data_IF_484805045042
#
_entry.id   IF_484805045042
#
_cell.length_a   1.000
_cell.length_b   1.000
_cell.length_c   1.000
_cell.angle_alpha   90.00
_cell.angle_beta   90.00
_cell.angle_gamma   90.00
#
_symmetry.space_group_name_H-M   'P 1'
#
loop_
_entity.id
_entity.type
_entity.pdbx_description
1 polymer ?
#
# COMPACT_ATOMS: atom_id res chain seq x y z
N UNK A 1 2.68 5.57 2.61
CA UNK A 1 3.66 4.61 2.10
C UNK A 1 4.14 4.92 1.13
N UNK A 2 3.36 5.31 -0.10
CA UNK A 2 4.12 5.36 -1.81
C UNK A 2 4.82 6.27 -1.63
N UNK A 3 4.34 7.68 -1.18
CA UNK A 3 5.52 8.61 -0.94
C UNK A 3 6.89 8.21 -0.48
N UNK A 4 7.00 7.47 0.49
CA UNK A 4 8.19 6.70 1.22
C UNK A 4 8.65 6.44 0.02
N UNK A 5 7.86 5.23 -0.72
CA UNK A 5 8.64 4.43 -1.71
C UNK A 5 9.30 5.24 -3.14
N UNK A 6 8.65 6.20 -3.09
CA UNK A 6 8.64 7.09 -3.95
C UNK A 6 10.20 8.07 -3.82
N UNK A 7 10.50 7.94 -2.69
CA UNK A 7 11.55 8.87 -1.92
C UNK A 7 12.42 8.22 -1.98
N UNK A 8 12.63 6.90 -1.57
CA UNK A 8 13.27 5.61 -1.95
C UNK A 8 13.88 5.73 -3.25
N UNK A 9 12.82 5.57 -4.50
CA UNK A 9 13.54 5.42 -5.61
C UNK A 9 14.20 6.51 -5.99
N UNK A 10 14.11 7.89 -5.67
CA UNK A 10 14.70 9.05 -5.82
C UNK A 10 15.99 8.91 -5.58
N UNK A 11 15.88 8.88 -3.96
CA UNK A 11 17.13 8.32 -3.57
C UNK A 11 18.15 7.24 -4.27
N UNK A 12 17.45 6.48 -4.79
CA UNK A 12 18.65 5.28 -5.03
C UNK A 12 18.88 5.92 -7.03
N UNK A 13 18.58 6.91 -7.19
CA UNK A 13 19.37 7.64 -8.07
C UNK A 13 20.62 7.73 -8.64
N UNK A 14 21.23 7.46 -9.27
CA UNK A 14 22.60 8.10 -9.26
C UNK A 14 23.47 9.24 -8.83
N UNK A 15 23.97 9.40 -8.39
CA UNK A 15 24.44 10.23 -7.20
C UNK A 15 23.69 10.70 -5.74
N UNK A 16 22.68 10.41 -6.05
CA UNK A 16 21.95 10.35 -4.89
C UNK A 16 22.07 9.45 -3.33
N UNK A 17 21.67 10.50 -2.13
CA UNK A 17 21.17 9.30 -1.09
C UNK A 17 19.90 9.73 -0.42
N UNK A 18 20.03 8.66 0.26
CA UNK A 18 18.41 8.86 1.16
C UNK A 18 19.00 8.82 2.79
N UNK A 19 18.61 10.06 3.39
CA UNK A 19 18.35 10.42 4.80
C UNK A 19 17.43 10.42 6.03
N UNK A 20 17.02 9.57 7.16
CA UNK A 20 16.12 9.73 8.19
C UNK A 20 16.64 10.46 9.04
N UNK A 21 15.31 11.65 9.46
CA UNK A 21 15.50 12.17 11.15
C UNK A 21 14.22 12.27 11.53
N UNK A 22 14.51 12.03 13.21
CA UNK A 22 12.71 12.10 13.64
C UNK A 22 12.98 13.44 14.44
N UNK A 23 11.43 14.01 14.00
CA UNK A 23 11.30 15.44 15.19
C UNK A 23 10.52 15.20 16.26
N UNK A 24 11.42 15.40 16.89
CA UNK A 24 11.66 15.87 18.26
C UNK A 24 10.10 16.36 19.11
N UNK A 25 9.65 15.03 19.57
CA UNK A 25 8.09 15.31 20.69
C UNK A 25 7.46 16.59 19.44
N UNK A 26 7.11 15.80 17.72
CA UNK A 26 6.62 16.58 17.00
C UNK A 26 5.83 17.45 17.29
N UNK A 27 4.71 16.81 18.00
CA UNK A 27 3.25 17.93 17.99
C UNK A 27 3.45 18.98 19.12
N UNK A 28 4.04 18.83 20.37
CA UNK A 28 4.56 19.55 21.26
C UNK A 28 5.12 21.24 20.79
N UNK A 29 6.13 21.07 19.37
CA UNK A 29 6.50 22.17 18.94
C UNK A 29 5.50 22.98 18.34
N UNK A 30 4.54 22.59 18.17
CA UNK A 30 3.36 23.22 17.66
C UNK A 30 2.26 24.39 18.69
N UNK A 31 1.86 25.15 18.55
CA UNK A 31 0.96 26.09 19.12
C UNK A 31 -0.37 25.32 19.50
N UNK A 32 -1.07 25.08 20.22
CA UNK A 32 -2.50 24.50 20.29
C UNK A 32 -3.17 25.68 20.09
N UNK A 33 -4.24 25.85 18.76
CA UNK A 33 -5.03 26.83 18.28
C UNK A 33 -6.82 26.45 18.92
N UNK A 34 -7.39 27.29 18.43
CA UNK A 34 -9.24 26.96 18.56
C UNK A 34 -9.63 27.05 20.09
N UNK A 35 -10.51 26.57 20.61
CA UNK A 35 -11.00 26.81 21.65
C UNK A 35 -10.14 26.75 22.82
N UNK A 36 -10.28 27.04 24.01
CA UNK A 36 -9.34 26.85 25.41
C UNK A 36 -9.35 25.14 25.44
N UNK A 37 -8.53 24.58 25.35
CA UNK A 37 -8.79 23.05 26.46
C UNK A 37 -7.80 22.68 27.44
N UNK A 38 -8.36 22.67 28.41
CA UNK A 38 -7.66 22.16 29.95
C UNK A 38 -7.51 21.10 30.10
N UNK A 39 -6.56 20.50 30.27
CA UNK A 39 -6.14 18.74 30.81
C UNK A 39 -6.07 19.16 32.13
N UNK A 40 -6.24 17.67 32.64
CA UNK A 40 -5.89 17.28 34.67
C UNK A 40 -4.65 16.67 34.07
N UNK A 41 -3.97 16.99 34.74
CA UNK A 41 -2.36 16.46 35.16
C UNK A 41 -2.35 15.44 36.20
N UNK A 42 -1.65 14.29 36.02
CA UNK A 42 -1.62 13.28 36.49
C UNK A 42 -0.82 13.37 37.70
N UNK A 43 -0.95 12.58 39.06
CA UNK A 43 -0.42 13.50 40.63
C UNK A 43 0.95 13.49 40.42
N UNK A 44 1.63 12.47 39.81
CA UNK A 44 3.39 12.37 40.02
C UNK A 44 3.95 13.68 38.86
N UNK A 45 2.83 14.17 38.46
CA UNK A 45 3.29 15.14 37.55
C UNK A 45 2.59 16.66 37.88
N UNK A 46 2.39 16.73 39.30
CA UNK A 46 2.16 17.78 40.02
C UNK A 46 3.07 18.83 40.54
N UNK A 47 3.32 20.09 40.42
CA UNK A 47 4.23 21.11 41.18
C UNK A 47 4.41 20.93 42.49
N UNK A 48 5.12 20.42 43.15
CA UNK A 48 5.07 20.76 44.92
C UNK A 48 4.58 20.92 45.74
N UNK A 49 4.40 22.72 44.96
CA UNK A 49 3.74 23.67 45.93
C UNK A 49 2.10 23.06 45.67
N UNK A 50 1.50 22.34 44.74
CA UNK A 50 0.15 22.05 44.14
C UNK A 50 -0.11 20.75 45.46
N UNK A 51 0.49 20.18 45.99
CA UNK A 51 0.38 19.11 47.02
C UNK A 51 -0.18 20.10 48.26
N UNK A 52 -1.80 19.39 48.66
CA UNK A 52 -2.26 19.87 49.69
C UNK A 52 -3.03 21.07 49.56
N UNK A 53 -2.94 21.78 47.86
CA UNK A 53 -3.58 23.16 48.28
C UNK A 53 -4.81 22.84 46.78
N UNK A 54 -4.46 21.98 46.07
CA UNK A 54 -5.50 21.57 45.14
C UNK A 54 -5.61 19.94 45.14
N UNK A 55 -7.52 20.12 44.52
CA UNK A 55 -7.74 18.72 44.94
C UNK A 55 -7.80 17.59 43.78
N UNK A 56 -7.73 18.91 42.40
CA UNK A 56 -8.01 18.40 40.60
C UNK A 56 -7.89 19.12 39.95
N UNK A 57 -6.26 19.91 40.14
CA UNK A 57 -5.82 20.56 39.10
C UNK A 57 -5.91 20.54 37.75
N UNK A 58 -6.24 21.64 36.89
CA UNK A 58 -6.36 21.70 35.66
C UNK A 58 -5.68 22.83 34.81
N UNK A 59 -4.93 22.29 34.04
CA UNK A 59 -3.85 23.52 33.55
C UNK A 59 -4.53 23.48 31.66
N UNK A 60 -4.19 24.92 31.54
CA UNK A 60 -4.52 25.17 30.20
C UNK A 60 -3.08 24.70 29.21
N UNK A 61 -4.05 23.86 27.90
CA UNK A 61 -3.71 23.32 27.24
C UNK A 61 -2.75 24.31 26.27
N UNK A 62 -1.34 24.56 26.28
CA UNK A 62 -0.77 25.61 25.35
C UNK A 62 -0.77 24.82 23.71
N UNK A 63 0.66 23.85 24.15
CA UNK A 63 0.92 22.97 22.93
C UNK A 63 0.24 21.99 22.47
N UNK A 64 0.10 21.56 21.10
CA UNK A 64 -0.29 20.03 20.37
C UNK A 64 -0.07 19.04 21.66
N UNK A 65 -0.43 18.52 21.87
CA UNK A 65 -0.49 17.06 22.55
C UNK A 65 -1.06 15.83 21.90
N UNK A 66 -0.34 14.85 21.84
CA UNK A 66 -0.75 13.55 21.61
C UNK A 66 -1.50 13.14 22.25
N UNK A 67 -2.72 12.41 21.50
CA UNK A 67 -4.25 12.53 21.87
C UNK A 67 -5.37 13.74 21.73
N UNK A 68 -4.80 14.67 21.26
CA UNK A 68 -5.87 15.64 21.35
C UNK A 68 -6.63 15.62 19.67
N UNK A 69 -7.16 15.81 19.69
CA UNK A 69 -7.91 15.48 18.04
C UNK A 69 -7.35 16.31 16.79
N UNK A 70 -7.21 17.51 17.32
CA UNK A 70 -6.70 18.64 16.70
C UNK A 70 -4.86 18.59 16.19
N UNK A 71 -4.20 18.04 17.12
CA UNK A 71 -2.73 18.05 17.33
C UNK A 71 -1.95 17.65 15.91
N UNK A 72 -2.49 17.06 15.46
CA UNK A 72 -2.04 16.44 13.76
C UNK A 72 -1.83 17.42 13.02
N UNK A 73 -3.24 18.56 12.76
CA UNK A 73 -3.39 19.36 11.96
C UNK A 73 -2.56 20.55 12.43
N UNK A 74 -2.30 21.14 13.57
CA UNK A 74 -1.87 22.36 14.26
C UNK A 74 0.21 22.02 13.80
N UNK A 75 0.54 20.48 13.95
CA UNK A 75 2.01 20.26 13.66
C UNK A 75 2.26 20.41 12.13
N UNK A 76 1.11 19.40 10.91
CA UNK A 76 1.06 19.86 9.88
C UNK A 76 1.06 21.88 9.51
N UNK A 77 0.21 22.09 9.77
CA UNK A 77 0.18 23.97 9.84
C UNK A 77 2.08 24.32 9.73
N UNK A 78 2.08 24.12 11.11
CA UNK A 78 3.56 24.53 11.86
C UNK A 78 5.30 24.00 11.14
N UNK A 79 4.78 22.54 11.10
CA UNK A 79 5.55 21.88 9.89
C UNK A 79 5.76 22.47 8.57
N UNK A 80 4.81 22.54 7.90
CA UNK A 80 4.70 22.72 6.45
C UNK A 80 5.12 24.64 6.33
N UNK A 81 4.71 25.44 7.46
CA UNK A 81 5.52 26.93 7.19
C UNK A 81 6.81 27.27 7.76
N UNK A 82 6.93 25.78 8.35
CA UNK A 82 8.56 26.02 8.96
C UNK A 82 9.66 25.53 7.86
N UNK A 83 9.00 24.49 6.52
CA UNK A 83 9.86 23.92 5.50
C UNK A 83 9.71 24.92 4.44
N UNK A 84 8.23 25.58 4.11
CA UNK A 84 8.68 26.88 3.29
C UNK A 84 9.09 28.24 3.37
N UNK A 85 9.43 28.49 4.79
CA UNK A 85 10.19 29.45 5.24
C UNK A 85 11.37 29.50 4.75
N UNK A 86 12.24 27.80 4.51
CA UNK A 86 13.52 27.77 4.14
C UNK A 86 13.47 26.98 2.60
N UNK A 87 12.44 27.31 1.62
CA UNK A 87 12.90 26.86 -0.02
C UNK A 87 12.32 25.93 0.12
N UNK A 88 11.14 24.69 1.11
CA UNK A 88 10.54 23.66 0.18
C UNK A 88 9.28 24.03 -0.08
N UNK A 89 9.21 23.37 -1.03
CA UNK A 89 7.65 23.82 -1.97
C UNK A 89 6.94 22.16 -1.35
N UNK A 90 5.59 22.89 -1.20
CA UNK A 90 5.01 21.12 -1.48
C UNK A 90 4.37 20.92 -2.67
N UNK A 91 4.45 19.39 -2.98
CA UNK A 91 3.69 19.13 -3.60
C UNK A 91 2.27 18.91 -4.12
N UNK A 92 1.97 19.45 -5.37
CA UNK A 92 0.21 19.32 -5.64
C UNK A 92 0.04 17.91 -5.09
N UNK A 93 -1.39 17.77 -4.49
CA UNK A 93 -1.91 16.69 -4.11
C UNK A 93 -1.60 15.86 -3.25
N UNK A 94 -0.07 16.14 -2.95
CA UNK A 94 0.72 15.57 -1.80
C UNK A 94 1.26 16.12 -0.80
N UNK A 95 0.31 16.14 0.37
CA UNK A 95 0.66 17.13 1.68
C UNK A 95 2.05 16.47 2.08
N UNK A 96 2.41 15.56 1.55
CA UNK A 96 2.87 15.24 3.06
C UNK A 96 4.41 15.44 1.95
N UNK A 97 4.72 15.59 0.83
CA UNK A 97 5.88 15.73 -0.16
C UNK A 97 6.06 16.95 -0.30
N UNK A 98 7.19 17.01 -0.49
CA UNK A 98 8.35 18.42 -0.62
C UNK A 98 9.15 18.01 -1.32
N UNK A 99 9.40 19.69 -2.44
CA UNK A 99 10.71 19.73 -3.39
C UNK A 99 11.33 20.89 -2.65
N UNK A 100 12.33 20.77 -2.84
CA UNK A 100 13.51 21.65 -2.15
C UNK A 100 14.56 22.00 -3.99
N UNK A 101 13.61 22.95 -4.73
CA UNK A 101 14.42 23.19 -6.49
C UNK A 101 15.27 23.65 -6.40
N UNK A 102 16.26 24.33 -5.18
CA UNK A 102 17.45 24.38 -5.76
C UNK A 102 18.31 23.58 -5.63
N UNK A 103 18.09 22.79 -4.61
CA UNK A 103 18.82 21.63 -3.87
C UNK A 103 18.88 20.26 -4.38
N UNK A 104 17.60 20.24 -5.42
CA UNK A 104 17.44 19.03 -5.86
C UNK A 104 16.60 18.10 -5.01
N UNK A 105 16.33 18.48 -3.62
CA UNK A 105 15.49 17.11 -2.74
C UNK A 105 14.41 16.95 -2.77
N UNK A 106 13.76 15.90 -2.33
CA UNK A 106 12.55 14.93 -2.17
C UNK A 106 12.33 14.93 -0.65
N UNK A 107 11.28 15.73 0.02
CA UNK A 107 11.32 15.18 1.36
C UNK A 107 9.95 14.70 1.52
N UNK A 108 9.95 14.18 2.49
CA UNK A 108 8.64 13.18 2.29
C UNK A 108 8.37 13.25 4.44
N UNK A 109 7.29 13.88 4.81
CA UNK A 109 6.97 13.88 6.41
C UNK A 109 6.03 13.01 6.91
N UNK A 110 6.22 12.28 7.23
CA UNK A 110 5.03 12.00 8.00
C UNK A 110 4.87 11.63 9.79
N UNK A 111 4.52 12.73 10.24
CA UNK A 111 4.54 13.03 11.09
C UNK A 111 5.56 13.43 12.07
N UNK A 112 6.34 12.52 12.91
CA UNK A 112 7.87 12.75 13.27
C UNK A 112 8.91 12.61 12.40
N UNK A 113 8.63 11.48 11.56
CA UNK A 113 9.62 11.01 10.87
C UNK A 113 9.65 11.81 9.55
N UNK A 114 11.00 11.80 9.12
CA UNK A 114 11.49 12.95 8.24
C UNK A 114 12.49 12.04 7.34
N UNK A 115 11.86 11.75 5.85
CA UNK A 115 12.52 11.00 4.93
C UNK A 115 13.32 11.92 3.74
N UNK A 116 14.70 12.43 3.51
CA UNK A 116 14.84 13.22 2.78
C UNK A 116 15.80 12.65 1.79
N UNK A 117 15.76 12.83 0.57
CA UNK A 117 16.31 12.41 -0.73
C UNK A 117 16.92 12.96 -2.07
N UNK A 118 17.95 12.70 -2.25
CA UNK A 118 17.99 13.88 -3.50
C UNK A 118 19.94 13.73 -3.81
N UNK A 119 20.62 14.72 -4.22
CA UNK A 119 22.31 14.86 -4.70
C UNK A 119 22.64 14.85 -3.25
N UNK A 120 23.51 13.66 -3.27
CA UNK A 120 24.62 13.53 -1.71
C UNK A 120 25.29 14.83 -0.88
N UNK A 121 25.37 15.83 -2.20
CA UNK A 121 26.42 17.01 -1.56
C UNK A 121 24.80 17.79 -0.94
N UNK A 122 24.35 17.74 -1.37
CA UNK A 122 23.07 18.85 -1.08
C UNK A 122 22.46 18.37 0.02
N UNK A 123 22.29 17.19 0.68
CA UNK A 123 21.64 16.65 1.43
C UNK A 123 22.11 17.61 3.13
N UNK A 124 23.17 17.47 3.94
CA UNK A 124 23.50 18.44 4.48
C UNK A 124 22.73 19.56 4.89
N UNK A 125 23.14 20.66 3.67
CA UNK A 125 22.70 21.88 3.94
C UNK A 125 20.85 21.75 3.79
N UNK A 126 20.29 20.47 3.34
CA UNK A 126 18.68 20.67 3.44
C UNK A 126 18.13 20.10 4.84
N UNK A 127 19.18 19.15 5.63
CA UNK A 127 19.27 18.94 7.25
C UNK A 127 18.98 20.38 8.11
N UNK A 128 20.06 21.47 7.42
CA UNK A 128 21.05 22.61 8.47
C UNK A 128 19.74 23.29 8.14
N UNK A 129 18.83 23.48 7.37
CA UNK A 129 18.02 24.40 6.55
C UNK A 129 16.58 24.27 7.48
N UNK A 130 16.27 22.63 7.55
CA UNK A 130 14.99 22.75 8.37
C UNK A 130 15.47 22.81 10.13
N UNK A 131 16.85 22.06 10.11
CA UNK A 131 16.76 21.89 11.79
C UNK A 131 16.93 23.44 12.08
N UNK A 132 17.40 24.63 11.71
CA UNK A 132 17.16 26.03 12.02
C UNK A 132 15.40 26.73 12.40
N UNK A 133 14.39 25.88 11.92
CA UNK A 133 13.42 26.05 12.52
C UNK A 133 11.97 24.89 13.01
N UNK A 134 12.76 23.44 12.46
CA UNK A 134 11.91 22.28 13.50
C UNK A 134 13.12 21.65 14.35
N UNK A 135 13.14 21.28 15.41
CA UNK A 135 13.38 20.26 16.03
C UNK A 135 14.00 19.26 16.03
N UNK A 136 14.60 18.55 15.20
CA UNK A 136 14.61 17.32 14.39
C UNK A 136 16.25 16.39 15.83
N UNK A 137 16.26 15.51 15.37
CA UNK A 137 17.64 14.51 16.05
C UNK A 137 18.43 14.29 14.54
N UNK A 138 19.93 14.24 14.65
CA UNK A 138 20.76 14.13 13.94
C UNK A 138 19.99 13.10 12.78
N UNK A 139 20.53 13.43 11.26
CA UNK A 139 20.05 12.64 10.54
C UNK A 139 20.78 11.17 10.21
N UNK A 140 20.38 10.30 9.83
CA UNK A 140 20.97 8.44 9.99
C UNK A 140 20.57 8.45 8.63
N UNK A 141 21.33 7.14 8.45
CA UNK A 141 21.33 6.73 7.06
C UNK A 141 19.88 5.74 7.39
N UNK A 142 19.14 5.55 6.09
CA UNK A 142 18.12 4.17 5.98
C UNK A 142 18.51 3.13 6.88
N UNK A 143 17.87 2.94 7.96
CA UNK A 143 17.91 1.77 8.49
C UNK A 143 16.62 1.39 8.66
N UNK A 144 15.74 1.93 9.34
CA UNK A 144 14.19 1.45 9.66
C UNK A 144 12.95 2.93 9.50
N UNK A 145 12.25 2.55 8.57
CA UNK A 145 11.22 3.91 8.57
C UNK A 145 9.88 3.35 8.46
N UNK A 146 9.07 4.17 9.26
CA UNK A 146 7.65 3.09 9.36
C UNK A 146 7.20 1.68 9.86
N UNK A 147 8.27 1.34 10.33
CA UNK A 147 8.06 -0.10 10.97
C UNK A 147 8.76 -1.08 9.97
N UNK A 148 9.81 -0.94 8.54
CA UNK A 148 9.91 -1.89 7.62
C UNK A 148 11.47 -1.81 7.55
N UNK A 149 11.99 -2.76 8.23
CA UNK A 149 13.80 -1.99 8.10
C UNK A 149 13.69 -2.27 6.29
N UNK A 150 14.78 -1.30 5.75
CA UNK A 150 15.46 -0.82 4.80
C UNK A 150 17.19 -1.41 4.82
N UNK A 151 17.59 -2.26 3.73
CA UNK A 151 18.97 -2.57 3.49
C UNK A 151 19.27 -2.33 1.85
N UNK A 152 20.35 -0.96 1.98
CA UNK A 152 20.77 -0.63 0.91
C UNK A 152 21.81 -1.88 0.82
N UNK A 153 21.41 -1.91 -0.61
CA UNK A 153 22.26 -3.00 -1.29
C UNK A 153 22.68 -2.84 -2.87
N UNK A 154 23.87 -3.04 -2.84
CA UNK A 154 24.50 -3.07 -4.14
C UNK A 154 24.17 -4.57 -5.02
N UNK A 155 23.94 -4.67 -5.96
CA UNK A 155 23.54 -5.67 -6.84
C UNK A 155 23.49 -5.89 -8.03
N UNK A 156 23.93 -6.95 -8.39
CA UNK A 156 23.74 -7.32 -10.12
C UNK A 156 22.22 -8.17 -10.27
N UNK A 157 21.68 -7.37 -10.50
CA UNK A 157 20.31 -8.34 -10.68
C UNK A 157 20.21 -9.31 -11.67
N UNK A 158 19.62 -10.42 -11.42
CA UNK A 158 19.72 -11.51 -12.64
C UNK A 158 18.11 -11.32 -13.37
N UNK A 159 17.72 -10.40 -13.01
CA UNK A 159 16.57 -10.00 -13.87
C UNK A 159 16.80 -8.72 -14.37
N UNK A 160 17.22 -8.71 -15.49
CA UNK A 160 17.38 -7.52 -16.50
C UNK A 160 15.44 -7.67 -17.13
N UNK A 161 14.76 -6.77 -17.20
CA UNK A 161 13.24 -7.25 -18.11
C UNK A 161 14.02 -7.00 -19.34
N UNK A 162 14.86 -7.17 -19.62
CA UNK A 162 15.41 -7.28 -21.32
C UNK A 162 14.57 -8.73 -21.83
N UNK A 163 13.84 -9.47 -21.24
CA UNK A 163 13.24 -10.90 -21.67
C UNK A 163 11.50 -10.71 -21.68
N UNK A 164 11.32 -9.57 -21.34
CA UNK A 164 10.13 -9.91 -20.63
C UNK A 164 9.07 -8.23 -21.91
N UNK A 165 9.24 -9.14 -22.86
CA UNK A 165 8.68 -8.02 -23.99
C UNK A 165 7.45 -7.44 -23.92
N UNK A 166 7.34 -6.08 -23.29
CA UNK A 166 6.90 -4.97 -23.80
C UNK A 166 7.30 -3.89 -24.13
N UNK A 167 8.13 -3.73 -25.61
CA UNK A 167 8.85 -2.72 -25.82
C UNK A 167 9.69 -1.65 -25.60
N UNK A 168 10.78 -2.70 -24.16
CA UNK A 168 12.08 -1.82 -24.55
C UNK A 168 13.24 -2.58 -25.41
N UNK A 169 13.67 -1.78 -25.99
CA UNK A 169 14.91 -2.00 -26.88
C UNK A 169 15.75 -3.32 -26.86
N UNK A 170 15.25 -4.21 -27.15
CA UNK A 170 16.11 -5.59 -27.80
C UNK A 170 17.75 -4.96 -27.99
N UNK A 171 18.22 -5.04 -26.33
CA UNK A 171 19.85 -4.67 -26.18
C UNK A 171 20.15 -5.58 -25.20
N UNK A 172 20.94 -6.46 -25.84
CA UNK A 172 21.55 -6.89 -24.12
C UNK A 172 22.41 -6.36 -23.46
N UNK A 173 22.04 -5.77 -22.33
CA UNK A 173 21.81 -5.02 -21.43
C UNK A 173 23.08 -5.77 -20.28
N UNK A 174 24.57 -5.67 -20.50
CA UNK A 174 25.50 -6.36 -19.94
C UNK A 174 25.18 -6.19 -18.65
N UNK A 175 26.02 -7.09 -17.68
CA UNK A 175 25.53 -6.75 -15.85
C UNK A 175 26.51 -5.44 -15.74
N UNK A 176 25.39 -4.68 -14.69
CA UNK A 176 26.19 -3.46 -14.19
C UNK A 176 25.51 -3.17 -12.67
N UNK A 177 26.40 -2.96 -11.86
CA UNK A 177 26.39 -2.87 -10.36
C UNK A 177 25.04 -2.03 -10.48
N UNK A 178 23.57 -2.56 -9.78
CA UNK A 178 22.67 -1.46 -9.32
C UNK A 178 22.42 -1.21 -7.70
N UNK A 179 21.96 -0.07 -6.97
CA UNK A 179 21.48 0.27 -6.17
C UNK A 179 20.17 -0.61 -5.95
N UNK A 180 20.03 -1.24 -4.77
CA UNK A 180 19.06 -1.31 -4.45
C UNK A 180 18.10 -1.32 -3.28
N UNK A 181 16.98 -1.63 -2.62
CA UNK A 181 16.48 -1.33 -1.82
C UNK A 181 15.55 -2.73 -0.87
N UNK A 182 16.21 -3.56 0.10
CA UNK A 182 15.19 -4.28 0.43
C UNK A 182 14.45 -4.04 1.63
N UNK A 183 12.84 -4.51 1.60
CA UNK A 183 11.65 -3.82 2.77
C UNK A 183 12.03 -5.10 2.94
N UNK A 184 12.19 -5.16 4.11
CA UNK A 184 12.25 -6.61 5.30
C UNK A 184 11.45 -6.18 6.38
N UNK A 185 10.39 -6.87 6.55
CA UNK A 185 9.38 -6.82 7.29
C UNK A 185 9.28 -7.70 8.38
N UNK A 186 10.31 -8.74 8.25
CA UNK A 186 10.38 -9.91 9.28
C UNK A 186 9.82 -9.58 10.80
N UNK A 187 10.15 -8.68 11.34
CA UNK A 187 9.99 -8.49 12.81
C UNK A 187 8.44 -8.04 12.94
N UNK A 188 8.21 -6.93 12.08
CA UNK A 188 6.70 -6.55 12.12
C UNK A 188 5.73 -8.06 11.79
N UNK A 189 6.29 -8.63 10.86
CA UNK A 189 5.34 -10.27 10.54
C UNK A 189 5.40 -11.10 11.81
N UNK A 190 6.72 -11.18 12.37
CA UNK A 190 6.22 -12.44 13.56
C UNK A 190 5.38 -11.44 14.72
N UNK A 191 5.64 -9.91 15.03
CA UNK A 191 4.53 -9.25 15.80
C UNK A 191 2.56 -9.28 15.47
N UNK A 192 2.61 -9.79 13.94
CA UNK A 192 1.77 -10.10 13.34
C UNK A 192 0.82 -11.34 14.20
N UNK A 193 1.80 -12.12 13.70
CA UNK A 193 1.47 -13.70 14.17
C UNK A 193 1.37 -13.80 15.81
N UNK A 194 2.46 -12.70 16.41
CA UNK A 194 2.54 -12.88 17.72
C UNK A 194 0.79 -12.44 18.45
N UNK A 195 0.28 -11.27 17.72
CA UNK A 195 -0.75 -10.82 18.03
C UNK A 195 -2.12 -11.27 17.94
N UNK A 196 -2.16 -12.40 16.57
CA UNK A 196 -2.74 -12.97 16.46
C UNK A 196 -3.04 -14.20 17.29
N UNK A 197 -1.42 -14.82 18.10
CA UNK A 197 -1.59 -15.49 19.31
C UNK A 197 -2.32 -15.34 20.47
N UNK A 198 -1.87 -13.79 20.75
CA UNK A 198 -2.53 -13.16 22.18
C UNK A 198 -4.28 -13.03 22.14
N UNK A 199 -4.80 -12.38 20.74
CA UNK A 199 -6.05 -12.14 20.95
C UNK A 199 -6.95 -13.79 20.79
N UNK A 200 -5.90 -14.69 19.79
CA UNK A 200 -7.00 -15.75 20.01
C UNK A 200 -6.33 -16.65 20.81
N UNK A 201 -5.88 -16.63 21.48
CA UNK A 201 -5.58 -17.69 22.87
C UNK A 201 -4.30 -18.47 22.23
N UNK A 202 -3.33 -18.92 23.03
CA UNK A 202 -2.22 -19.70 22.88
C UNK A 202 -2.59 -21.21 21.83
N UNK A 203 -3.88 -21.64 22.42
CA UNK A 203 -3.96 -22.96 21.46
C UNK A 203 -3.51 -22.70 19.77
N UNK A 204 -3.84 -21.49 19.76
CA UNK A 204 -3.86 -21.38 18.28
C UNK A 204 -1.85 -21.11 18.01
N UNK A 205 -1.05 -21.39 18.76
CA UNK A 205 0.16 -21.18 18.27
C UNK A 205 0.65 -22.73 18.11
N UNK A 206 0.71 -23.51 19.09
CA UNK A 206 0.41 -24.76 18.50
C UNK A 206 -0.12 -25.29 17.46
N UNK A 207 -0.69 -24.84 16.83
CA UNK A 207 -1.51 -25.19 15.36
C UNK A 207 -0.87 -24.43 14.43
N UNK A 208 0.00 -23.47 14.08
CA UNK A 208 0.99 -23.04 13.17
C UNK A 208 1.57 -23.74 12.56
N UNK A 209 1.07 -24.40 11.23
CA UNK A 209 1.70 -25.02 9.93
C UNK A 209 1.96 -24.58 9.22
N UNK A 210 2.92 -25.39 8.24
CA UNK A 210 3.65 -24.67 7.25
C UNK A 210 2.51 -24.55 6.35
N UNK A 211 2.79 -23.36 5.50
CA UNK A 211 1.57 -23.04 4.62
C UNK A 211 2.44 -22.55 3.51
N UNK A 212 2.09 -22.53 1.68
CA UNK A 212 3.01 -22.61 0.78
C UNK A 212 1.86 -21.00 0.12
N UNK A 213 0.54 -21.12 0.74
CA UNK A 213 -0.21 -20.09 0.34
C UNK A 213 -0.93 -19.54 1.27
N UNK A 214 -1.41 -18.30 1.10
CA UNK A 214 -2.16 -17.88 2.30
C UNK A 214 -3.59 -18.04 1.85
N UNK A 215 -3.88 -18.76 0.49
CA UNK A 215 -5.61 -19.09 0.54
C UNK A 215 -5.37 -20.76 1.03
N UNK A 216 -6.98 -20.81 1.01
CA UNK A 216 -7.37 -22.43 1.47
C UNK A 216 -8.31 -22.51 0.08
N UNK A 217 -7.75 -23.78 -0.19
CA UNK A 217 -8.44 -24.78 -1.55
C UNK A 217 -10.04 -25.07 -1.38
N UNK A 218 -10.38 -24.08 -1.64
CA UNK A 218 -12.63 -23.77 -1.53
C UNK A 218 -13.20 -25.27 -2.55
N UNK A 219 -12.25 -25.60 -3.30
CA UNK A 219 -12.92 -26.52 -3.88
C UNK A 219 -12.89 -28.09 -3.28
N UNK A 220 -12.23 -27.77 -2.27
CA UNK A 220 -12.00 -29.67 -1.31
C UNK A 220 -13.74 -29.39 -0.78
N UNK A 221 -14.55 -30.70 -0.49
CA UNK A 221 -15.45 -31.11 0.21
C UNK A 221 -15.62 -30.65 1.82
N UNK A 222 -14.86 -30.73 2.19
CA UNK A 222 -14.79 -30.27 3.40
C UNK A 222 -14.41 -28.73 3.64
N UNK A 223 -14.51 -27.95 2.95
CA UNK A 223 -15.15 -26.31 3.11
C UNK A 223 -16.26 -25.52 1.86
N UNK A 224 -17.33 -26.97 1.41
CA UNK A 224 -18.02 -26.49 0.78
C UNK A 224 -19.25 -26.09 1.70
N UNK A 225 -19.54 -24.81 1.71
CA UNK A 225 -20.42 -24.25 2.97
C UNK A 225 -21.98 -24.53 1.89
N UNK A 226 -22.07 -25.03 0.81
CA UNK A 226 -23.68 -25.02 -0.01
C UNK A 226 -24.51 -25.47 0.61
N UNK A 227 -25.40 -25.37 0.88
CA UNK A 227 -27.09 -26.15 1.54
C UNK A 227 -27.42 -26.91 0.84
N UNK A 228 -26.96 -26.66 -0.56
CA UNK A 228 -28.18 -27.17 -1.60
C UNK A 228 -26.93 -28.28 -2.65
N UNK A 229 -25.92 -29.13 -2.20
CA UNK A 229 -25.41 -29.90 -2.57
C UNK A 229 -24.79 -31.20 -1.56
N UNK A 230 -25.53 -32.14 -1.67
CA UNK A 230 -25.80 -33.12 -0.36
C UNK A 230 -24.80 -34.44 -0.71
N UNK A 231 -23.38 -33.89 -1.59
CA UNK A 231 -22.66 -34.90 -1.21
C UNK A 231 -21.58 -35.21 -0.34
N UNK A 232 -21.83 -33.83 0.57
CA UNK A 232 -20.61 -33.19 1.73
C UNK A 232 -21.08 -33.75 3.32
N UNK A 233 -22.61 -33.86 3.45
CA UNK A 233 -23.14 -34.37 4.31
C UNK A 233 -22.49 -35.83 4.90
N UNK A 234 -22.89 -36.02 3.84
CA UNK A 234 -22.18 -37.82 3.73
C UNK A 234 -20.95 -38.29 4.06
N UNK A 235 -20.13 -37.37 3.93
CA UNK A 235 -18.53 -37.54 4.14
C UNK A 235 -18.35 -37.55 5.49
N UNK A 236 -19.01 -36.38 6.54
CA UNK A 236 -18.26 -35.84 7.33
C UNK A 236 -19.69 -36.74 8.45
N UNK A 237 -20.32 -37.37 8.79
CA UNK A 237 -20.88 -38.21 9.53
C UNK A 237 -21.88 -37.90 9.88
N UNK A 238 -23.10 -36.71 9.38
CA UNK A 238 -23.84 -35.82 10.18
C UNK A 238 -25.58 -36.69 9.78
N UNK A 239 -25.95 -36.84 10.77
CA UNK A 239 -27.50 -37.42 10.45
C UNK A 239 -28.12 -35.98 9.64
N UNK A 240 -28.74 -36.16 8.80
CA UNK A 240 -30.40 -35.46 8.26
C UNK A 240 -30.21 -34.14 7.86
N UNK A 241 -30.54 -33.94 6.40
CA UNK A 241 -31.49 -33.53 5.80
C UNK A 241 -31.91 -31.72 6.48
N UNK A 242 -30.98 -31.01 6.89
CA UNK A 242 -31.09 -29.64 7.64
C UNK A 242 -29.74 -28.74 6.95
N UNK A 243 -30.25 -28.04 6.31
CA UNK A 243 -28.99 -26.70 6.38
C UNK A 243 -28.31 -26.22 7.85
N UNK A 244 -27.21 -26.79 8.11
CA UNK A 244 -26.73 -26.09 9.45
C UNK A 244 -25.84 -24.78 9.05
N UNK A 245 -26.72 -23.58 9.27
CA UNK A 245 -26.44 -22.09 8.93
C UNK A 245 -24.58 -22.03 9.28
N UNK A 246 -23.71 -21.88 8.66
CA UNK A 246 -22.19 -21.35 8.74
C UNK A 246 -22.05 -20.90 10.44
N UNK A 247 -21.56 -21.40 11.01
CA UNK A 247 -21.74 -21.32 12.59
C UNK A 247 -20.64 -20.19 12.86
N UNK A 248 -21.49 -18.87 13.51
CA UNK A 248 -21.21 -18.04 13.98
C UNK A 248 -19.53 -18.33 14.44
N UNK A 249 -18.64 -17.99 13.22
CA UNK A 249 -17.16 -17.98 13.44
C UNK A 249 -16.22 -17.59 14.72
N UNK A 250 -15.64 -18.64 15.49
CA UNK A 250 -14.72 -17.82 16.98
C UNK A 250 -13.97 -16.75 17.29
N UNK A 251 -13.39 -16.37 15.67
CA UNK A 251 -12.49 -15.39 15.99
C UNK A 251 -13.02 -14.01 15.21
N UNK A 252 -14.10 -13.64 14.88
CA UNK A 252 -15.04 -13.22 14.34
C UNK A 252 -14.88 -11.61 15.23
N UNK A 253 -14.14 -11.32 16.96
CA UNK A 253 -14.24 -10.18 18.04
C UNK A 253 -13.15 -9.93 17.59
N UNK A 254 -11.82 -10.54 17.23
CA UNK A 254 -10.69 -10.09 17.09
C UNK A 254 -9.94 -9.70 15.39
N UNK A 255 -11.01 -10.67 14.76
CA UNK A 255 -10.63 -10.46 13.26
C UNK A 255 -10.20 -9.22 12.95
N UNK A 256 -11.06 -8.42 12.95
CA UNK A 256 -10.70 -6.63 12.42
C UNK A 256 -9.37 -6.40 12.74
N UNK A 257 -8.96 -6.41 14.09
CA UNK A 257 -7.63 -6.79 15.12
C UNK A 257 -6.10 -6.90 14.23
N UNK A 258 -6.49 -8.03 13.99
CA UNK A 258 -5.54 -9.13 13.47
C UNK A 258 -5.22 -8.60 11.80
N UNK A 259 -6.30 -8.62 11.23
CA UNK A 259 -6.13 -8.38 9.63
C UNK A 259 -5.50 -6.48 9.59
N UNK A 260 -6.24 -5.44 10.22
CA UNK A 260 -5.74 -4.34 10.06
C UNK A 260 -4.28 -4.15 10.51
N UNK A 261 -3.46 -5.11 11.27
CA UNK A 261 -2.09 -4.99 11.94
C UNK A 261 -1.43 -6.12 10.38
N UNK A 262 -1.90 -6.89 10.06
CA UNK A 262 -1.37 -7.42 8.16
C UNK A 262 -1.68 -6.78 7.18
N UNK A 263 -2.50 -6.06 7.15
CA UNK A 263 -2.65 -5.12 6.31
C UNK A 263 -1.64 -3.97 6.09
N UNK A 264 -1.31 -3.63 7.19
CA UNK A 264 -0.12 -2.87 7.47
C UNK A 264 0.78 -3.16 6.68
N UNK A 265 1.80 -3.99 7.38
CA UNK A 265 2.66 -4.63 6.69
C UNK A 265 2.73 -5.09 5.16
N UNK A 266 1.67 -5.46 4.76
CA UNK A 266 1.30 -5.71 3.34
C UNK A 266 1.21 -4.56 2.84
N UNK A 267 0.94 -3.64 3.03
CA UNK A 267 1.34 -2.58 2.08
C UNK A 267 2.78 -1.59 2.47
N UNK A 268 3.28 -2.49 3.43
CA UNK A 268 4.93 -2.01 3.60
C UNK A 268 5.72 -3.13 2.68
N UNK A 269 5.31 -4.06 2.63
CA UNK A 269 6.58 -5.17 2.07
C UNK A 269 6.28 -6.40 1.70
N UNK A 270 4.67 -6.61 1.71
CA UNK A 270 4.43 -8.47 1.25
C UNK A 270 2.99 -7.66 0.85
N UNK A 271 3.14 -7.64 -0.33
CA UNK A 271 1.78 -7.05 -1.69
C UNK A 271 1.12 -9.09 -2.01
N UNK A 272 1.84 -9.88 -1.36
CA UNK A 272 1.21 -11.28 -1.28
C UNK A 272 0.39 -11.65 -0.61
N UNK A 273 0.09 -10.31 0.92
CA UNK A 273 -0.50 -10.36 1.69
C UNK A 273 -2.00 -9.48 1.29
N UNK A 274 -1.80 -8.58 0.36
CA UNK A 274 -3.35 -7.93 0.14
C UNK A 274 -4.23 -8.30 -0.35
N UNK A 275 -4.54 -9.21 -1.68
CA UNK A 275 -5.90 -10.12 -2.06
C UNK A 275 -6.34 -10.76 -0.53
N UNK A 276 -5.63 -11.92 -0.19
CA UNK A 276 -6.23 -12.41 1.03
C UNK A 276 -6.62 -11.31 2.34
N UNK A 277 -5.79 -10.56 2.96
CA UNK A 277 -6.95 -9.63 3.60
C UNK A 277 -7.52 -9.41 3.44
N UNK A 278 -7.59 -8.35 2.12
CA UNK A 278 -9.20 -8.07 1.74
C UNK A 278 -10.13 -9.22 1.67
N UNK A 279 -9.97 -10.02 1.03
CA UNK A 279 -10.93 -11.37 0.90
C UNK A 279 -11.66 -11.26 1.82
N UNK A 280 -11.15 -11.48 3.44
CA UNK A 280 -11.37 -11.22 4.72
C UNK A 280 -11.79 -10.75 5.21
N UNK A 281 -11.89 -9.42 5.05
CA UNK A 281 -11.76 -7.89 5.43
C UNK A 281 -13.20 -7.41 5.24
N UNK A 282 -14.07 -8.20 3.73
CA UNK A 282 -14.98 -7.72 3.07
C UNK A 282 -16.30 -8.49 4.15
N UNK A 283 -15.46 -9.99 4.72
CA UNK A 283 -16.72 -10.65 5.48
C UNK A 283 -16.60 -10.35 7.30
N UNK A 284 -15.70 -9.57 7.50
CA UNK A 284 -15.72 -8.98 9.00
C UNK A 284 -17.24 -8.94 9.71
N UNK A 285 -18.13 -8.54 9.10
CA UNK A 285 -19.37 -8.26 9.48
C UNK A 285 -20.34 -9.40 9.18
N UNK A 286 -20.23 -10.50 8.46
CA UNK A 286 -20.45 -11.74 8.28
C UNK A 286 -19.63 -12.64 8.89
N UNK A 287 -18.94 -12.87 9.67
CA UNK A 287 -17.86 -13.38 9.90
C UNK A 287 -18.79 -14.95 10.26
N UNK A 288 -17.98 -15.94 9.89
CA UNK A 288 -18.64 -17.48 10.04
C UNK A 288 -17.14 -18.48 10.20
N UNK A 289 -17.49 -19.90 10.54
CA UNK A 289 -16.33 -20.81 10.60
C UNK A 289 -15.55 -21.13 9.74
N UNK A 290 -15.86 -20.50 7.87
CA UNK A 290 -14.69 -20.86 7.05
C UNK A 290 -13.98 -19.54 7.11
N UNK A 291 -14.33 -18.55 7.40
CA UNK A 291 -13.62 -17.33 7.48
C UNK A 291 -13.05 -17.53 8.62
N UNK A 292 -12.93 -18.17 9.79
CA UNK A 292 -12.01 -19.06 11.23
C UNK A 292 -11.03 -19.18 10.41
N UNK A 293 -10.89 -20.51 9.56
CA UNK A 293 -10.33 -21.38 8.70
C UNK A 293 -9.27 -20.75 7.79
N UNK A 294 -9.98 -19.88 7.12
CA UNK A 294 -9.12 -18.59 6.36
C UNK A 294 -7.95 -17.65 6.99
N UNK A 295 -8.53 -17.05 8.05
CA UNK A 295 -7.34 -16.40 8.69
C UNK A 295 -6.71 -17.15 9.86
N UNK A 296 -6.92 -18.38 9.63
CA UNK A 296 -5.41 -19.42 10.46
C UNK A 296 -4.81 -19.46 9.56
N UNK A 297 -5.44 -20.23 7.70
CA UNK A 297 -4.29 -20.18 7.05
C UNK A 297 -3.21 -19.30 6.68
N UNK A 298 -3.90 -18.28 6.81
CA UNK A 298 -3.18 -16.40 6.13
C UNK A 298 -2.27 -16.42 7.53
N UNK A 299 -2.17 -16.73 8.48
CA UNK A 299 -1.35 -16.26 9.81
C UNK A 299 -0.38 -17.85 9.68
N UNK A 300 -0.46 -18.92 9.28
CA UNK A 300 0.53 -20.26 9.13
C UNK A 300 1.07 -20.04 8.08
N UNK A 301 0.60 -19.09 6.70
CA UNK A 301 1.18 -18.93 5.56
C UNK A 301 2.67 -17.18 5.93
N UNK A 302 1.85 -16.60 6.69
CA UNK A 302 2.98 -15.62 7.21
C UNK A 302 4.21 -16.06 8.06
N UNK A 303 3.13 -17.19 9.20
CA UNK A 303 4.51 -17.72 9.68
C UNK A 303 5.82 -18.73 9.34
N UNK A 304 5.13 -18.73 7.73
CA UNK A 304 6.40 -20.06 7.35
C UNK A 304 6.87 -19.26 6.08
N UNK A 305 6.91 -18.03 6.45
CA UNK A 305 7.48 -16.76 5.40
C UNK A 305 8.31 -15.38 5.83
N UNK A 306 8.43 -15.45 6.69
CA UNK A 306 9.22 -14.48 7.76
C UNK A 306 10.15 -14.14 7.16
N UNK A 307 10.71 -14.75 5.91
CA UNK A 307 12.26 -14.82 5.05
C UNK A 307 11.39 -13.70 3.76
N UNK A 308 10.21 -13.84 3.39
CA UNK A 308 10.07 -13.30 2.18
C UNK A 308 9.66 -11.62 2.22
N UNK A 309 10.87 -11.03 1.31
CA UNK A 309 11.10 -9.39 0.98
C UNK A 309 10.72 -8.67 -0.44
N UNK A 310 10.18 -7.28 -0.11
CA UNK A 310 9.93 -6.97 -1.25
C UNK A 310 10.93 -6.20 -1.90
N UNK A 311 11.66 -6.07 -2.96
CA UNK A 311 12.82 -5.31 -3.10
C UNK A 311 12.58 -4.17 -4.66
N UNK A 312 13.38 -2.98 -4.58
CA UNK A 312 13.36 -2.24 -5.65
C UNK A 312 14.32 -1.69 -6.09
N UNK A 313 14.50 -1.44 -7.40
CA UNK A 313 15.90 -0.89 -7.73
C UNK A 313 15.91 0.11 -8.61
N UNK A 314 17.18 0.81 -9.03
CA UNK A 314 17.12 1.90 -9.53
C UNK A 314 18.57 2.24 -10.42
N UNK A 315 18.58 1.37 -11.87
CA UNK A 315 19.55 1.31 -12.56
C UNK A 315 20.17 2.18 -13.77
N UNK A 316 19.06 2.71 -13.96
CA UNK A 316 18.88 3.74 -15.34
C UNK A 316 18.53 5.27 -14.83
N UNK A 317 19.24 6.58 -15.71
CA UNK A 317 19.06 7.97 -15.71
C UNK A 317 17.63 8.47 -15.19
N UNK A 318 17.39 8.76 -14.65
CA UNK A 318 15.89 9.75 -14.41
C UNK A 318 14.83 9.05 -15.91
N UNK A 319 15.53 10.46 -16.87
CA UNK A 319 15.29 9.77 -18.16
C UNK A 319 14.40 8.22 -18.60
N UNK A 320 15.24 7.35 -18.24
CA UNK A 320 14.55 5.64 -19.05
C UNK A 320 13.47 5.51 -18.25
N UNK A 321 13.24 6.16 -16.69
CA UNK A 321 12.41 5.97 -15.98
C UNK A 321 11.04 5.78 -16.31
N UNK A 322 9.86 4.94 -16.24
CA UNK A 322 8.82 5.43 -16.89
C UNK A 322 7.58 4.52 -15.74
N UNK A 323 6.38 5.41 -15.36
CA UNK A 323 5.64 4.96 -14.54
C UNK A 323 4.51 3.79 -15.38
N UNK A 324 4.84 2.38 -14.39
CA UNK A 324 3.44 1.30 -15.11
C UNK A 324 3.06 1.17 -14.41
N UNK A 325 1.54 1.00 -14.62
CA UNK A 325 0.53 0.78 -13.88
C UNK A 325 -0.44 -0.71 -14.36
N UNK A 326 -0.19 -1.55 -13.59
CA UNK A 326 -0.79 -2.85 -13.67
C UNK A 326 -2.44 -2.73 -13.41
N UNK A 327 -2.94 -3.57 -14.19
CA UNK A 327 -4.45 -3.21 -13.70
C UNK A 327 -5.25 -4.59 -14.55
N UNK A 328 -6.14 -5.06 -12.59
CA UNK A 328 -6.70 -6.71 -13.55
C UNK A 328 -7.94 -7.09 -12.78
N UNK A 329 -9.11 -7.39 -13.31
CA UNK A 329 -10.23 -7.49 -12.98
C UNK A 329 -10.59 -8.88 -12.57
N UNK A 330 -10.93 -9.66 -10.96
CA UNK A 330 -11.69 -11.07 -10.90
C UNK A 330 -12.81 -10.73 -11.35
N UNK A 331 -13.95 -11.34 -12.27
CA UNK A 331 -15.11 -10.91 -12.67
C UNK A 331 -16.15 -11.71 -11.97
N UNK A 332 -16.83 -10.99 -10.88
CA UNK A 332 -18.00 -11.94 -10.09
C UNK A 332 -16.76 -12.60 -9.12
N UNK A 333 -15.74 -12.48 -8.95
CA UNK A 333 -15.34 -13.59 -7.86
C UNK A 333 -15.35 -13.61 -6.74
N UNK A 334 -16.50 -12.64 -6.00
CA UNK A 334 -17.19 -12.75 -5.06
C UNK A 334 -18.29 -13.81 -5.23
N UNK A 335 -18.28 -14.68 -4.16
CA UNK A 335 -19.48 -16.06 -4.68
C UNK A 335 -20.88 -15.42 -3.49
N UNK A 336 -20.60 -14.49 -2.77
CA UNK A 336 -21.71 -14.01 -2.54
C UNK A 336 -22.63 -13.30 -2.60
N UNK A 337 -22.07 -12.24 -3.68
CA UNK A 337 -23.01 -10.87 -4.24
C UNK A 337 -22.59 -10.74 -6.16
N UNK A 338 -21.37 -11.66 -6.18
CA UNK A 338 -21.06 -11.41 -7.73
C UNK A 338 -20.26 -10.29 -8.04
N UNK A 339 -20.06 -9.84 -6.78
CA UNK A 339 -19.12 -8.58 -7.41
C UNK A 339 -17.71 -9.12 -7.68
N UNK A 340 -17.44 -8.38 -8.58
CA UNK A 340 -15.31 -8.19 -9.40
C UNK A 340 -14.43 -7.67 -8.39
N UNK A 341 -13.44 -8.10 -8.35
CA UNK A 341 -12.33 -7.35 -7.44
C UNK A 341 -11.19 -7.24 -8.34
N UNK A 342 -11.18 -5.89 -7.81
CA UNK A 342 -10.16 -4.74 -8.76
C UNK A 342 -8.50 -4.93 -8.29
N UNK A 343 -7.66 -5.72 -8.89
CA UNK A 343 -6.02 -5.63 -8.59
C UNK A 343 -5.01 -4.63 -9.46
N UNK A 344 -4.27 -3.86 -8.33
CA UNK A 344 -3.75 -2.93 -8.96
C UNK A 344 -2.59 -2.73 -8.79
N UNK A 345 -1.69 -2.55 -9.48
CA UNK A 345 -0.09 -2.32 -8.91
C UNK A 345 0.48 -2.03 -9.93
N UNK A 346 1.14 -1.06 -8.73
CA UNK A 346 2.12 0.50 -9.94
C UNK A 346 3.86 -0.07 -9.30
N UNK A 347 4.89 0.56 -10.26
CA UNK A 347 6.16 0.46 -10.10
C UNK A 347 6.69 1.55 -10.87
N UNK A 348 8.04 1.94 -10.65
CA UNK A 348 8.61 2.55 -11.73
C UNK A 348 9.79 1.09 -12.85
N UNK A 349 9.67 1.45 -13.93
CA UNK A 349 10.35 0.75 -15.04
C UNK A 349 11.45 1.44 -15.58
N UNK A 350 12.63 0.93 -16.44
CA UNK A 350 13.09 1.15 -16.77
C UNK A 350 13.99 0.04 -17.65
N UNK A 351 15.15 0.25 -18.22
CA UNK A 351 16.07 -1.10 -18.81
C UNK A 351 16.52 -2.14 -17.67
N UNK A 352 17.04 -1.36 -16.33
CA UNK A 352 17.79 -1.91 -15.43
C UNK A 352 16.72 -1.33 -14.45
N UNK A 353 15.93 -0.61 -14.43
CA UNK A 353 14.92 -0.35 -13.13
C UNK A 353 13.66 -0.74 -12.60
N UNK A 354 13.49 -1.07 -11.57
CA UNK A 354 11.74 -1.95 -11.26
C UNK A 354 12.21 -1.25 -9.40
N UNK A 355 10.70 -0.66 -9.15
CA UNK A 355 10.67 0.26 -7.78
C UNK A 355 9.24 0.02 -8.06
N UNK A 356 8.93 -1.26 -7.23
CA UNK A 356 7.29 -0.83 -6.72
C UNK A 356 7.02 -0.06 -5.63
N UNK A 357 5.93 0.56 -6.43
CA UNK A 357 5.70 1.98 -5.47
C UNK A 357 4.50 0.98 -4.42
N UNK A 358 3.57 0.85 -5.18
CA UNK A 358 2.08 0.65 -4.47
C UNK A 358 1.33 -0.54 -5.45
N UNK A 359 0.35 -1.58 -4.25
CA UNK A 359 -0.47 -2.70 -4.85
C UNK A 359 -1.63 -2.03 -3.89
N UNK A 360 -2.92 -2.54 -4.70
CA UNK A 360 -4.20 -2.55 -4.32
C UNK A 360 -5.05 -3.75 -4.39
N UNK A 361 -5.82 -4.10 -3.61
CA UNK A 361 -6.73 -5.16 -4.10
C UNK A 361 -8.12 -4.54 -3.48
N UNK A 362 -9.11 -4.36 -4.04
CA UNK A 362 -10.21 -4.13 -3.96
C UNK A 362 -11.87 -4.37 -4.34
N UNK A 363 -12.29 -5.05 -3.95
CA UNK A 363 -13.87 -5.60 -3.92
C UNK A 363 -14.29 -4.26 -4.79
N UNK A 364 -15.10 -4.52 -6.36
CA UNK A 364 -15.56 -3.40 -6.61
C UNK A 364 -17.19 -2.89 -5.91
N UNK A 365 -17.52 -2.02 -5.96
CA UNK A 365 -19.36 -1.60 -5.55
C UNK A 365 -20.54 -2.02 -6.18
N UNK A 366 -20.42 -1.75 -7.82
CA UNK A 366 -21.37 -2.67 -8.68
C UNK A 366 -20.75 -3.85 -8.86
N UNK A 367 -21.93 -4.75 -9.13
CA UNK A 367 -22.04 -6.17 -10.32
C UNK A 367 -21.35 -6.06 -11.80
N UNK A 368 -20.70 -6.26 -12.21
CA UNK A 368 -20.35 -6.10 -13.49
C UNK A 368 -20.76 -7.24 -14.56
N UNK A 369 -21.06 -7.03 -15.47
CA UNK A 369 -22.11 -8.39 -16.30
C UNK A 369 -21.22 -8.98 -17.67
N UNK A 370 -20.11 -8.29 -17.56
CA UNK A 370 -19.06 -8.64 -18.66
C UNK A 370 -17.73 -8.17 -18.06
N UNK A 371 -16.16 -9.38 -18.40
CA UNK A 371 -15.65 -9.00 -18.14
C UNK A 371 -14.76 -7.35 -18.68
N UNK A 372 -14.80 -6.49 -19.85
CA UNK A 372 -14.73 -5.60 -20.26
C UNK A 372 -15.19 -4.58 -19.15
N UNK A 373 -16.49 -5.40 -18.78
CA UNK A 373 -17.10 -3.98 -17.80
C UNK A 373 -16.03 -4.09 -16.53
N UNK A 374 -15.58 -5.36 -15.67
CA UNK A 374 -14.98 -5.47 -14.24
C UNK A 374 -13.81 -4.41 -15.00
N UNK A 375 -13.15 -4.91 -15.79
CA UNK A 375 -11.75 -4.40 -16.40
C UNK A 375 -12.04 -2.66 -16.19
N UNK A 376 -12.70 -2.19 -17.36
CA UNK A 376 -13.53 -0.57 -17.10
C UNK A 376 -13.48 -0.41 -15.93
N UNK A 377 -13.83 -0.67 -14.80
CA UNK A 377 -14.29 -0.64 -13.23
C UNK A 377 -12.42 -0.15 -12.53
N UNK A 378 -11.94 -1.55 -12.46
CA UNK A 378 -11.05 -1.50 -12.24
C UNK A 378 -9.24 -0.56 -12.88
N UNK A 379 -9.44 -0.57 -14.29
CA UNK A 379 -8.70 1.05 -15.00
C UNK A 379 -9.00 1.98 -14.25
N UNK A 380 -10.66 2.57 -14.16
CA UNK A 380 -10.68 3.59 -13.77
C UNK A 380 -10.40 3.92 -12.27
N UNK A 381 -10.33 2.94 -11.30
CA UNK A 381 -9.70 2.61 -10.27
C UNK A 381 -8.37 2.89 -9.71
N UNK A 382 -7.32 2.40 -10.85
CA UNK A 382 -5.87 2.41 -11.19
C UNK A 382 -5.72 3.75 -11.33
N UNK A 383 -6.26 4.61 -12.73
CA UNK A 383 -6.01 5.54 -13.08
C UNK A 383 -6.12 6.63 -12.34
N UNK A 384 -7.52 6.99 -11.90
CA UNK A 384 -7.63 8.36 -10.70
C UNK A 384 -6.85 8.13 -9.21
N UNK A 385 -6.70 6.54 -8.53
CA UNK A 385 -6.56 6.49 -7.16
C UNK A 385 -4.87 6.43 -7.54
N UNK A 386 -4.38 5.93 -8.42
CA UNK A 386 -3.06 5.85 -8.01
C UNK A 386 -2.15 7.05 -9.09
N UNK A 387 -2.44 6.24 -10.60
CA UNK A 387 -2.13 6.76 -12.05
C UNK A 387 -1.69 7.96 -11.56
N UNK A 388 -2.87 8.87 -12.05
CA UNK A 388 -2.93 10.58 -11.81
C UNK A 388 -2.27 10.89 -10.68
N UNK A 389 -1.77 10.81 -9.71
CA UNK A 389 -1.95 11.14 -8.76
C UNK A 389 -0.31 11.00 -8.87
N UNK A 390 0.51 10.05 -9.08
CA UNK A 390 1.61 9.41 -8.73
C UNK A 390 2.49 10.10 -9.97
N UNK A 391 1.64 10.44 -11.42
CA UNK A 391 2.16 10.76 -12.68
C UNK A 391 1.97 12.46 -11.88
N UNK A 392 1.33 13.02 -11.50
CA UNK A 392 1.85 14.70 -11.06
C UNK A 392 2.48 14.85 -9.84
N UNK A 393 2.88 13.78 -8.90
CA UNK A 393 3.74 13.78 -8.30
C UNK A 393 5.41 13.41 -9.05
N UNK A 394 5.55 12.74 -9.94
CA UNK A 394 6.67 12.13 -10.63
C UNK A 394 7.17 13.60 -11.82
N UNK A 395 6.42 14.22 -11.99
CA UNK A 395 6.39 15.27 -13.61
C UNK A 395 7.06 16.30 -12.20
N UNK A 396 6.37 17.33 -11.32
CA UNK A 396 6.68 17.91 -9.78
C UNK A 396 8.00 17.21 -9.53
N UNK A 397 8.52 16.94 -9.35
CA UNK A 397 9.35 15.94 -8.75
C UNK A 397 10.78 16.12 -9.70
N UNK A 398 10.73 15.64 -11.05
CA UNK A 398 11.69 15.44 -12.43
C UNK A 398 11.37 16.84 -13.00
N UNK A 399 10.42 17.72 -12.59
CA UNK A 399 10.48 18.80 -13.92
C UNK A 399 10.62 18.88 -14.75
N UNK A 400 9.82 17.79 -15.39
CA UNK A 400 10.12 17.23 -16.91
C UNK A 400 8.07 16.43 -17.17
N UNK A 401 8.11 16.58 -18.14
CA UNK A 401 7.03 15.42 -18.41
C UNK A 401 7.02 13.98 -18.46
N UNK A 402 6.54 13.83 -17.76
CA UNK A 402 6.83 11.97 -17.44
C UNK A 402 5.49 11.05 -17.79
N UNK A 403 5.82 9.88 -18.25
CA UNK A 403 4.92 8.78 -18.81
C UNK A 403 4.00 8.04 -17.74
N UNK A 404 2.75 7.72 -18.30
CA UNK A 404 2.32 6.69 -17.49
C UNK A 404 1.93 5.65 -18.67
N UNK A 405 2.10 4.23 -18.47
CA UNK A 405 2.16 2.95 -19.05
C UNK A 405 0.91 1.97 -18.59
N UNK A 406 -0.34 2.12 -19.04
CA UNK A 406 -1.38 1.20 -18.34
C UNK A 406 -1.15 -0.41 -19.08
N UNK A 407 -1.06 -0.90 -18.04
CA UNK A 407 -1.12 -2.84 -18.60
C UNK A 407 -2.60 -3.42 -18.47
N UNK A 408 -2.83 -3.36 -19.54
CA UNK A 408 -4.47 -3.67 -20.20
C UNK A 408 -4.19 -5.32 -21.09
N UNK A 409 -4.91 -6.70 -20.08
CA UNK A 409 -4.89 -7.70 -20.73
C UNK A 409 -6.15 -7.89 -21.74
N UNK A 410 -7.21 -7.07 -21.54
CA UNK A 410 -8.59 -7.05 -22.16
C UNK A 410 -8.27 -6.36 -23.32
N UNK A 411 -8.42 -6.34 -24.44
CA UNK A 411 -8.39 -5.71 -25.92
C UNK A 411 -10.11 -4.88 -26.17
N UNK A 412 -10.67 -5.74 -25.63
CA UNK A 412 -12.06 -4.91 -25.71
C UNK A 412 -12.11 -3.94 -24.82
N UNK A 413 -11.64 -3.66 -23.51
CA UNK A 413 -11.54 -2.84 -23.01
C UNK A 413 -11.26 -1.57 -23.37
N UNK A 414 -9.38 -1.64 -23.82
CA UNK A 414 -8.85 -0.77 -24.16
C UNK A 414 -9.72 -0.01 -25.39
N UNK A 415 -10.47 -0.69 -26.43
CA UNK A 415 -10.84 -0.40 -27.68
C UNK A 415 -12.09 0.20 -27.42
N UNK A 416 -12.70 0.11 -25.99
CA UNK A 416 -14.18 0.69 -25.41
C UNK A 416 -13.54 2.08 -24.70
N UNK A 417 -12.73 2.50 -23.98
CA UNK A 417 -11.91 3.55 -23.59
C UNK A 417 -10.86 4.24 -25.11
N UNK A 418 -10.02 3.64 -25.93
CA UNK A 418 -10.20 4.37 -26.95
C UNK A 418 -11.02 4.77 -27.62
N UNK A 419 -12.33 4.63 -27.71
CA UNK A 419 -13.10 4.80 -28.85
C UNK A 419 -14.35 5.40 -28.20
N UNK A 420 -14.10 5.92 -26.91
CA UNK A 420 -15.61 6.80 -25.89
C UNK A 420 -16.96 5.76 -25.88
N UNK A 421 -16.62 4.47 -26.66
CA UNK A 421 -18.20 4.33 -27.02
C UNK A 421 -18.37 2.71 -27.53
N UNK A 422 -19.16 1.89 -26.95
CA UNK A 422 -19.59 0.58 -27.14
C UNK A 422 -20.98 0.28 -27.79
N UNK A 423 -21.09 -0.06 -28.99
CA UNK A 423 -22.66 -0.60 -29.39
C UNK A 423 -23.48 -1.42 -29.03
N UNK A 424 -21.90 -2.82 -28.38
CA UNK A 424 -22.79 -3.57 -27.68
C UNK A 424 -22.97 -3.41 -25.94
N UNK A 425 -22.59 -2.31 -25.64
CA UNK A 425 -22.72 -2.06 -24.24
C UNK A 425 -23.81 -1.18 -24.22
N UNK A 426 -24.72 -1.22 -24.52
CA UNK A 426 -26.14 -0.24 -24.11
C UNK A 426 -26.74 -0.42 -22.91
N UNK A 427 -26.62 -1.51 -22.33
CA UNK A 427 -26.74 -1.79 -20.89
C UNK A 427 -26.47 -1.93 -20.10
N UNK A 428 -25.03 -0.90 -20.09
CA UNK A 428 -24.35 -0.41 -18.79
C UNK A 428 -25.42 0.42 -18.52
N UNK A 429 -24.48 0.54 -16.84
CA UNK A 429 -25.30 2.19 -16.46
C UNK A 429 -24.66 3.24 -16.31
N UNK A 430 -25.44 3.93 -15.87
CA UNK A 430 -24.87 5.41 -15.86
C UNK A 430 -23.34 6.04 -15.44
N UNK A 431 -23.07 5.51 -14.24
CA UNK A 431 -21.85 5.42 -13.77
C UNK A 431 -20.76 4.70 -14.35
N UNK A 432 -20.56 3.55 -14.67
CA UNK A 432 -19.49 2.88 -15.94
C UNK A 432 -19.66 3.82 -17.34
N UNK A 433 -20.69 4.40 -17.66
CA UNK A 433 -20.49 5.73 -19.40
C UNK A 433 -19.65 6.62 -18.19
N UNK A 434 -19.55 7.13 -17.53
CA UNK A 434 -19.21 8.19 -16.83
C UNK A 434 -17.56 8.00 -16.73
N UNK A 435 -16.98 6.37 -15.94
CA UNK A 435 -15.68 5.82 -16.17
C UNK A 435 -15.36 6.02 -17.53
N UNK A 436 -15.98 5.68 -18.48
CA UNK A 436 -15.27 4.99 -19.73
C UNK A 436 -15.15 6.80 -20.69
N UNK A 437 -16.61 7.48 -20.55
CA UNK A 437 -15.72 8.84 -20.75
C UNK A 437 -14.98 9.88 -19.78
N UNK A 438 -14.71 9.33 -18.93
CA UNK A 438 -13.68 10.15 -18.17
C UNK A 438 -12.42 9.90 -18.55
N UNK A 439 -12.30 8.46 -18.77
CA UNK A 439 -10.85 7.62 -19.22
C UNK A 439 -10.83 7.82 -20.49
N UNK A 440 -11.76 8.00 -21.62
CA UNK A 440 -11.48 8.45 -23.45
C UNK A 440 -10.81 9.69 -23.27
N UNK A 441 -11.42 10.96 -21.86
CA UNK A 441 -11.16 12.14 -22.15
C UNK A 441 -9.60 12.15 -21.62
N UNK A 442 -8.92 11.32 -20.67
CA UNK A 442 -7.72 11.52 -19.76
C UNK A 442 -6.56 10.38 -21.10
N UNK A 443 -7.17 9.54 -21.88
CA UNK A 443 -6.40 9.31 -22.80
C UNK A 443 -5.98 9.77 -24.26
N UNK A 444 -6.75 10.51 -24.76
CA UNK A 444 -7.05 11.45 -25.56
C UNK A 444 -6.16 13.27 -25.03
N UNK A 445 -5.99 13.14 -24.16
CA UNK A 445 -5.49 14.11 -23.48
C UNK A 445 -4.08 13.85 -23.20
N UNK A 446 -3.45 12.45 -23.13
CA UNK A 446 -2.31 11.73 -23.13
C UNK A 446 -1.63 11.62 -22.01
N UNK A 447 -2.72 12.25 -21.21
CA UNK A 447 -2.36 11.37 -19.61
C UNK A 447 -1.97 10.07 -19.65
N UNK A 448 -1.89 9.33 -20.45
CA UNK A 448 -1.72 8.04 -20.22
C UNK A 448 -1.53 7.27 -21.82
N UNK A 449 -1.03 6.15 -21.92
CA UNK A 449 -1.46 5.16 -23.05
C UNK A 449 -1.29 3.79 -22.60
N UNK A 450 -2.21 3.23 -23.47
CA UNK A 450 -2.16 0.91 -23.17
C UNK A 450 -1.27 0.90 -23.99
N UNK A 451 -0.46 -0.52 -22.65
CA UNK A 451 0.75 -1.27 -23.77
C UNK A 451 -0.49 -2.32 -22.94
N UNK A 452 -0.71 -3.35 -24.40
CA UNK A 452 -1.06 -4.88 -24.42
C UNK A 452 -0.13 -5.53 -23.26
N UNK A 453 -0.56 -6.04 -22.58
CA UNK A 453 -0.11 -7.24 -21.39
C UNK A 453 -0.83 -8.08 -21.95
N UNK A 454 0.57 -9.53 -21.99
CA UNK A 454 0.31 -10.82 -22.06
C UNK A 454 -0.03 -10.90 -20.73
N UNK A 455 -1.46 -11.82 -20.19
CA UNK A 455 -1.94 -12.58 -19.01
C UNK A 455 -0.73 -12.93 -17.89
N UNK A 456 0.35 -13.73 -18.66
CA UNK A 456 1.45 -14.44 -17.55
C UNK A 456 2.25 -13.30 -17.74
N UNK A 457 1.95 -12.10 -17.83
CA UNK A 457 2.92 -11.01 -17.33
C UNK A 457 2.03 -9.96 -16.46
N UNK A 458 0.89 -10.31 -16.14
CA UNK A 458 -0.08 -9.59 -15.35
C UNK A 458 0.71 -9.44 -14.20
N UNK A 459 0.87 -8.59 -13.53
CA UNK A 459 1.37 -8.09 -12.15
C UNK A 459 -0.23 -7.86 -11.38
N UNK A 460 -0.78 -7.79 -12.25
CA UNK A 460 -2.00 -7.07 -11.27
C UNK A 460 -2.93 -8.43 -10.20
N UNK A 461 -2.51 -9.79 -11.24
CA UNK A 461 -3.35 -11.16 -11.05
C UNK A 461 -3.07 -11.54 -9.13
N UNK A 462 -1.98 -11.17 -8.62
CA UNK A 462 -1.58 -11.66 -7.65
C UNK A 462 -2.52 -10.51 -6.74
N UNK A 463 -3.16 -10.04 -6.87
CA UNK A 463 -3.75 -9.37 -6.42
C UNK A 463 -5.49 -8.77 -6.82
N UNK A 464 -5.84 -9.95 -7.79
CA UNK A 464 -7.27 -10.17 -8.00
C UNK A 464 -7.50 -11.84 -7.39
N UNK A 465 -6.62 -12.63 -7.75
CA UNK A 465 -6.48 -14.17 -7.70
C UNK A 465 -6.36 -14.60 -6.50
N UNK A 466 -6.93 -16.15 -6.49
CA UNK A 466 -6.99 -16.87 -4.97
C UNK A 466 -6.04 -18.30 -5.35
N UNK A 467 -4.48 -17.28 -5.49
CA UNK A 467 -3.28 -18.31 -6.27
C UNK A 467 -3.42 -19.61 -4.50
N UNK A 468 -4.01 -21.09 -5.18
CA UNK A 468 -3.96 -21.55 -4.02
C UNK A 468 -2.67 -23.43 -4.80
N UNK A 469 -2.02 -22.42 -5.72
CA UNK A 469 -0.68 -23.86 -6.34
C UNK A 469 0.64 -23.21 -5.86
N UNK A 470 1.33 -23.92 -4.99
CA UNK A 470 2.87 -23.34 -4.77
C UNK A 470 3.56 -22.42 -5.84
N UNK A 471 3.17 -22.36 -7.29
CA UNK A 471 4.02 -21.73 -8.14
C UNK A 471 3.78 -19.85 -8.08
N UNK A 472 2.61 -19.70 -7.58
CA UNK A 472 2.69 -18.32 -7.10
C UNK A 472 3.71 -17.64 -6.47
N UNK A 473 5.06 -17.99 -6.19
CA UNK A 473 5.98 -17.26 -5.80
C UNK A 473 6.46 -16.40 -6.75
N UNK A 474 6.26 -15.18 -7.42
CA UNK A 474 7.06 -14.11 -8.21
C UNK A 474 7.14 -12.74 -7.48
#
# INVERSE_FOLDING_TARGET
MEAGKAADAFGLLPGHEIQVADGESAYTQAKLGGPATWVRLPKDRWLPEWHGKYHDPVVRLVLALYGHPDAGGFWEQHCEKALRSVGFEQCPDWKSVFRHPKLNLMLVVYVDDFKLSGPKANLATGWELMASKIKLEPPSSIKRYLGCEHEPKKAFPELTFGDRDTTVAQGSVGPREIRMIKYDMRSFMEQCVSRYVELCGPKYKATLRSADTPFLDESRPEFDTNPDRPEVNRLLGHPTDTPIPPGKGVLGDCAAAVLMKILYGARMGRYDLIRPVQALASLITKWDGLCDKKLHRLVCYINSTLDLNLYGWIGDAPEMLELVLYCDADLAGDRTDSKSTSGVFMCLLGPRSFMPLNALSKKQTSVSKSTPEAEIVSLDHAVYKLGLPALSMWEYMLGRRFRLRVMEDNEAAIRVIITGHNPNMRHMSRTQRIDISALNERYHAGDFLFVTCPSQFEAGDILTKACTDAKAKA
#
